data_IF_012439987293
#
_entry.id   IF_012439987293
#
_cell.length_a   1.000
_cell.length_b   1.000
_cell.length_c   1.000
_cell.angle_alpha   90.00
_cell.angle_beta   90.00
_cell.angle_gamma   90.00
#
_symmetry.space_group_name_H-M   'P 1'
#
loop_
_entity.id
_entity.type
_entity.pdbx_description
1 polymer ?
#
# COMPACT_ATOMS: atom_id res chain seq x y z
N UNK A 1 16.97 -7.10 -10.88
CA UNK A 1 16.40 -6.37 -11.16
C UNK A 1 14.85 -6.50 -10.94
N UNK A 2 14.67 -6.76 -11.21
CA UNK A 2 13.32 -6.78 -11.34
C UNK A 2 12.07 -5.66 -10.16
N UNK A 3 10.91 -6.14 -10.63
CA UNK A 3 9.67 -5.25 -8.78
C UNK A 3 9.71 -5.96 -7.97
N UNK A 4 10.59 -5.15 -7.49
CA UNK A 4 9.57 -5.32 -6.01
C UNK A 4 8.53 -5.15 -4.89
N UNK A 5 7.74 -4.18 -5.51
CA UNK A 5 6.27 -4.06 -5.00
C UNK A 5 5.82 -3.43 -5.92
N UNK A 6 4.48 -3.24 -5.84
CA UNK A 6 3.50 -2.58 -6.25
C UNK A 6 2.75 -1.26 -5.34
N UNK A 7 3.09 -0.42 -6.05
CA UNK A 7 2.34 1.04 -4.85
C UNK A 7 1.69 2.16 -5.98
N UNK A 8 0.94 2.52 -5.68
CA UNK A 8 -0.26 2.79 -5.64
C UNK A 8 -1.12 4.10 -4.84
N UNK A 9 -1.96 4.99 -5.15
CA UNK A 9 -2.03 6.52 -4.40
C UNK A 9 -3.78 6.15 -4.81
N UNK A 10 -4.53 6.19 -3.36
CA UNK A 10 -5.93 7.09 -3.94
C UNK A 10 -6.63 7.76 -2.53
N UNK A 11 -7.94 8.16 -2.83
CA UNK A 11 -7.85 9.30 -1.68
C UNK A 11 -8.74 8.65 -0.52
N UNK A 12 -8.59 9.35 0.39
CA UNK A 12 -9.35 8.37 1.58
C UNK A 12 -10.87 8.19 1.41
N UNK A 13 -11.44 8.91 1.00
CA UNK A 13 -13.09 8.70 0.79
C UNK A 13 -13.01 7.30 0.41
N UNK A 14 -12.37 6.52 -0.42
CA UNK A 14 -12.25 5.69 -1.78
C UNK A 14 -12.26 4.41 -0.90
N UNK A 15 -13.66 4.10 -0.14
CA UNK A 15 -12.77 3.17 1.04
C UNK A 15 -13.44 1.84 0.07
N UNK A 16 -13.93 1.56 -0.89
CA UNK A 16 -13.95 0.49 -1.60
C UNK A 16 -12.99 0.08 -2.20
N UNK A 17 -12.00 1.24 -2.71
CA UNK A 17 -10.45 1.05 -3.14
C UNK A 17 -9.56 0.10 -2.06
N UNK A 18 -9.44 1.10 -0.99
CA UNK A 18 -8.83 0.77 -0.08
C UNK A 18 -9.56 -0.80 0.64
N UNK A 19 -10.44 -1.07 0.96
CA UNK A 19 -11.08 -2.42 1.15
C UNK A 19 -10.79 -3.33 0.47
N UNK A 20 -10.67 -3.06 -0.93
CA UNK A 20 -10.16 -4.38 -1.96
C UNK A 20 -8.73 -4.31 -1.97
N UNK A 21 -7.90 -2.92 -2.03
CA UNK A 21 -6.41 -3.24 -1.17
C UNK A 21 -6.30 -4.46 -0.10
N UNK A 22 -6.61 -3.96 0.59
CA UNK A 22 -6.55 -4.76 1.96
C UNK A 22 -7.12 -6.26 1.73
N UNK A 23 -7.65 -6.42 1.04
CA UNK A 23 -8.26 -7.76 0.35
C UNK A 23 -7.02 -8.57 -0.10
N UNK A 24 -6.20 -7.70 -1.20
CA UNK A 24 -5.59 -8.09 -2.08
C UNK A 24 -3.90 -7.85 -1.07
N UNK A 25 -4.16 -7.70 0.32
CA UNK A 25 -2.64 -8.07 0.41
C UNK A 25 -2.13 -6.43 0.50
N UNK A 26 -2.33 -5.43 -0.27
CA UNK A 26 -1.86 -4.22 -0.02
C UNK A 26 -1.64 -4.19 1.26
N UNK A 27 -0.54 -3.36 1.58
CA UNK A 27 -0.44 -2.28 2.76
C UNK A 27 -0.99 -0.55 2.99
N UNK A 28 -1.84 -0.45 3.96
CA UNK A 28 -2.52 0.92 3.33
C UNK A 28 -1.90 2.01 4.90
N UNK A 29 -1.53 3.16 3.80
CA UNK A 29 -1.41 4.37 4.71
C UNK A 29 -1.77 5.73 4.50
N UNK A 30 -2.40 5.84 5.32
CA UNK A 30 -3.64 7.25 4.94
C UNK A 30 -2.72 8.46 5.37
N UNK A 31 -2.69 9.23 4.31
CA UNK A 31 -2.23 10.04 4.93
C UNK A 31 -2.99 11.64 5.06
N UNK A 32 -4.01 11.95 5.87
CA UNK A 32 -4.82 12.67 6.11
C UNK A 32 -4.84 14.27 5.28
N UNK A 33 -3.12 14.27 5.98
CA UNK A 33 -3.19 15.69 5.60
C UNK A 33 -2.91 16.18 4.65
N UNK A 34 -2.71 15.50 3.63
CA UNK A 34 -2.22 15.33 2.35
C UNK A 34 -3.42 14.78 1.58
N UNK A 35 -4.57 14.54 1.71
CA UNK A 35 -5.81 13.99 1.17
C UNK A 35 -5.64 12.70 0.63
N UNK A 36 -4.56 12.14 0.92
CA UNK A 36 -4.27 10.96 -0.15
C UNK A 36 -3.92 9.35 1.03
N UNK A 37 -4.10 8.39 0.04
CA UNK A 37 -3.69 6.84 0.38
C UNK A 37 -2.81 6.95 -0.10
N UNK A 38 -1.45 5.70 0.51
CA UNK A 38 -0.69 5.12 -0.48
C UNK A 38 -1.03 3.65 0.23
N UNK A 39 -0.55 2.80 -1.12
CA UNK A 39 -1.10 1.50 -1.26
C UNK A 39 0.16 0.88 -1.16
N UNK A 40 0.48 0.57 -1.06
CA UNK A 40 1.81 -0.45 -1.24
C UNK A 40 1.62 -2.15 -1.00
N UNK A 41 2.34 -2.82 -2.11
CA UNK A 41 2.39 -4.29 -2.20
C UNK A 41 3.65 -5.13 -2.16
N UNK A 42 4.44 -5.62 -1.61
CA UNK A 42 5.94 -6.35 -1.51
C UNK A 42 5.38 -7.33 -2.25
N UNK A 43 6.46 -7.16 -3.64
CA UNK A 43 5.83 -8.54 -4.00
C UNK A 43 7.25 -9.26 -3.91
N UNK A 44 8.43 -8.97 -3.27
CA UNK A 44 9.08 -10.06 -2.86
C UNK A 44 8.88 -11.06 -2.02
N UNK A 45 9.51 -12.47 -2.00
CA UNK A 45 9.31 -13.02 -0.89
C UNK A 45 9.90 -13.07 0.27
N UNK A 46 11.21 -12.04 -0.21
CA UNK A 46 12.17 -11.92 0.96
C UNK A 46 11.58 -11.80 2.42
N UNK A 47 12.69 -11.87 3.65
CA UNK A 47 12.18 -11.47 4.58
C UNK A 47 11.84 -9.65 4.75
N UNK A 48 11.39 -9.33 5.07
CA UNK A 48 10.62 -8.13 5.21
C UNK A 48 11.43 -7.41 6.76
N UNK A 49 12.42 -6.78 6.83
CA UNK A 49 12.17 -6.58 7.81
C UNK A 49 12.30 -5.23 8.20
N UNK A 50 11.53 -4.27 7.52
CA UNK A 50 11.39 -2.84 7.29
C UNK A 50 10.48 -3.04 8.21
N UNK A 51 10.62 -1.71 9.50
CA UNK A 51 9.07 -1.36 9.81
C UNK A 51 8.72 -0.31 9.31
N UNK A 52 9.25 -0.11 8.33
CA UNK A 52 8.38 1.15 7.16
C UNK A 52 7.13 0.87 6.39
N UNK A 53 6.72 1.80 6.22
CA UNK A 53 5.76 1.60 5.20
C UNK A 53 6.34 0.65 3.72
N UNK A 54 6.23 -0.12 3.88
CA UNK A 54 6.89 -1.06 2.31
C UNK A 54 8.23 -0.79 2.23
#
# INVERSE_FOLDING_TARGET
HGLEKLVGITMPNNQGMIGLARKLGFQVDIQIEDGIVNLCLPLGNLTQEHTEFC
#
